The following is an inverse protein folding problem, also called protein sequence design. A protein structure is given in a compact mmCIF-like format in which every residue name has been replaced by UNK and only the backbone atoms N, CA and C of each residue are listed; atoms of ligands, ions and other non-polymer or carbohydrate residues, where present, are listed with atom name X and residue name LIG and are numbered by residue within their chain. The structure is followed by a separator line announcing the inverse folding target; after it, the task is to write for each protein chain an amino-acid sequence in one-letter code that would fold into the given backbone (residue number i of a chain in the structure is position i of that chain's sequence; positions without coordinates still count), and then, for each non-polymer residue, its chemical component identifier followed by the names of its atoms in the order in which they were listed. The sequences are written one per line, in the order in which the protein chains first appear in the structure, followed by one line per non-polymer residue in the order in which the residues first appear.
data_IF_276192809939
#
_entry.id   IF_276192809939
#
_cell.length_a   1.000
_cell.length_b   1.000
_cell.length_c   1.000
_cell.angle_alpha   90.00
_cell.angle_beta   90.00
_cell.angle_gamma   90.00
#
_symmetry.space_group_name_H-M   'P 1'
#
loop_
_entity.id
_entity.type
_entity.pdbx_description
1 polymer ?
#
# COMPACT_ATOMS: atom_id res chain seq x y z
N UNK A 1 -5.27 -7.59 -9.00
CA UNK A 1 -4.03 -7.78 -9.70
C UNK A 1 -4.03 -7.46 -10.69
N UNK A 2 -2.98 -6.66 -11.57
CA UNK A 2 -2.93 -6.70 -13.43
C UNK A 2 -1.88 -7.59 -13.49
N UNK A 3 -2.24 -8.74 -14.39
CA UNK A 3 -1.34 -9.19 -14.64
C UNK A 3 -0.85 -9.88 -16.00
N UNK A 4 0.58 -9.81 -16.81
CA UNK A 4 0.44 -9.64 -18.41
C UNK A 4 1.13 -11.27 -18.13
N UNK A 5 0.95 -11.45 -19.48
CA UNK A 5 1.26 -12.81 -20.08
C UNK A 5 1.16 -12.92 -21.04
N UNK A 6 2.66 -13.39 -21.54
CA UNK A 6 3.01 -13.61 -22.97
C UNK A 6 3.07 -15.50 -23.23
N UNK A 7 2.86 -15.90 -24.25
CA UNK A 7 3.54 -17.40 -24.38
C UNK A 7 3.85 -17.25 -25.78
N UNK A 8 4.86 -18.42 -26.00
CA UNK A 8 5.79 -18.56 -27.08
C UNK A 8 5.65 -19.28 -28.05
N UNK A 9 4.53 -20.59 -28.00
CA UNK A 9 4.22 -21.34 -28.93
C UNK A 9 2.63 -21.74 -28.91
N UNK A 10 2.25 -22.19 -29.94
CA UNK A 10 0.36 -22.04 -29.88
C UNK A 10 -0.14 -22.67 -28.44
N UNK A 11 0.91 -24.10 -28.33
CA UNK A 11 0.13 -25.15 -26.97
C UNK A 11 0.19 -23.99 -25.99
N UNK A 12 1.59 -23.40 -25.63
CA UNK A 12 1.27 -22.32 -24.81
C UNK A 12 0.72 -21.20 -24.64
N UNK A 13 -0.15 -20.67 -25.64
CA UNK A 13 -1.18 -19.48 -25.56
C UNK A 13 -2.27 -20.26 -25.69
N UNK A 14 -2.41 -21.03 -25.96
CA UNK A 14 -4.07 -22.22 -25.55
C UNK A 14 -3.74 -22.52 -23.79
N UNK A 15 -2.92 -22.61 -23.08
CA UNK A 15 -2.47 -22.77 -21.54
C UNK A 15 -3.09 -21.07 -21.28
N UNK A 16 -2.17 -20.39 -21.56
CA UNK A 16 -2.33 -19.22 -21.27
C UNK A 16 -3.62 -18.90 -21.44
N UNK A 17 -4.72 -18.75 -22.25
CA UNK A 17 -5.51 -18.23 -22.29
C UNK A 17 -6.71 -19.16 -21.01
N UNK A 18 -6.74 -20.51 -21.29
CA UNK A 18 -7.24 -20.98 -20.15
C UNK A 18 -6.90 -20.86 -18.53
N UNK A 19 -5.69 -20.73 -18.08
CA UNK A 19 -5.09 -19.75 -17.39
C UNK A 19 -6.04 -18.72 -16.63
N UNK A 20 -5.82 -17.73 -18.14
CA UNK A 20 -6.41 -16.50 -17.60
C UNK A 20 -7.29 -16.54 -17.53
N UNK A 21 -8.45 -16.94 -18.14
CA UNK A 21 -10.03 -17.42 -17.69
C UNK A 21 -10.08 -17.56 -16.63
N UNK A 22 -9.27 -18.95 -16.00
CA UNK A 22 -9.55 -19.58 -14.52
C UNK A 22 -9.51 -18.51 -13.56
N UNK A 23 -8.04 -17.73 -13.79
CA UNK A 23 -7.81 -16.54 -12.65
C UNK A 23 -9.09 -15.43 -12.33
N UNK A 24 -9.40 -14.91 -14.32
CA UNK A 24 -10.45 -14.13 -14.02
C UNK A 24 -11.90 -14.53 -13.24
N UNK A 25 -11.97 -15.62 -13.32
CA UNK A 25 -13.28 -16.52 -13.18
C UNK A 25 -13.28 -17.05 -11.51
N UNK A 26 -12.24 -17.03 -11.20
CA UNK A 26 -12.35 -17.46 -9.47
C UNK A 26 -12.57 -15.44 -8.74
N UNK A 27 -12.80 -14.99 -9.63
CA UNK A 27 -13.12 -13.43 -9.12
C UNK A 27 -14.67 -13.56 -9.21
N UNK A 28 -15.65 -14.74 -9.61
CA UNK A 28 -16.92 -14.63 -9.21
C UNK A 28 -17.56 -15.92 -8.69
N UNK A 29 -16.37 -17.33 -8.13
CA UNK A 29 -17.22 -17.49 -6.68
C UNK A 29 -17.23 -17.13 -5.87
N UNK A 30 -17.19 -16.27 -5.08
CA UNK A 30 -17.33 -15.91 -3.80
C UNK A 30 -16.26 -16.35 -3.34
N UNK A 31 -15.26 -17.01 -3.62
CA UNK A 31 -14.18 -17.49 -2.54
C UNK A 31 -13.57 -16.19 -2.26
N UNK A 32 -13.15 -15.52 -1.45
CA UNK A 32 -12.07 -14.47 -1.07
C UNK A 32 -10.88 -13.99 -1.89
N UNK A 33 -10.84 -15.13 -3.46
CA UNK A 33 -9.87 -14.68 -4.38
C UNK A 33 -9.65 -13.23 -4.89
N UNK A 34 -8.70 -12.68 -4.88
CA UNK A 34 -8.89 -11.08 -5.24
C UNK A 34 -8.63 -11.20 -6.92
N UNK A 35 -9.86 -11.39 -7.53
CA UNK A 35 -10.32 -11.35 -9.05
C UNK A 35 -8.70 -10.87 -9.96
N UNK A 36 -8.24 -11.10 -10.91
CA UNK A 36 -7.08 -11.62 -11.19
C UNK A 36 -7.77 -10.45 -12.97
N UNK A 37 -6.94 -9.41 -12.92
CA UNK A 37 -6.70 -8.49 -14.19
C UNK A 37 -5.54 -9.11 -15.52
N UNK A 38 -5.91 -10.23 -16.08
CA UNK A 38 -5.02 -10.96 -16.82
C UNK A 38 -5.11 -10.97 -18.17
N UNK A 39 -4.12 -10.32 -19.38
CA UNK A 39 -4.00 -9.95 -20.23
C UNK A 39 -3.01 -11.02 -20.90
N UNK A 40 -3.49 -11.67 -22.48
CA UNK A 40 -2.57 -12.45 -22.82
C UNK A 40 -2.04 -12.28 -24.26
N UNK A 41 -0.84 -12.32 -24.40
CA UNK A 41 -0.35 -11.82 -25.34
C UNK A 41 0.65 -12.92 -26.12
N UNK A 42 1.20 -12.81 -27.70
CA UNK A 42 1.39 -13.67 -28.57
C UNK A 42 2.97 -13.34 -28.87
N UNK A 43 3.96 -14.12 -28.11
CA UNK A 43 5.13 -14.06 -28.45
C UNK A 43 5.62 -14.61 -30.01
N UNK A 44 4.67 -15.43 -30.35
CA UNK A 44 5.22 -16.32 -31.79
C UNK A 44 4.29 -15.66 -32.97
N UNK A 45 4.14 -16.40 -33.88
CA UNK A 45 3.67 -15.98 -35.39
C UNK A 45 3.41 -14.57 -36.01
N UNK A 46 2.06 -14.62 -36.88
CA UNK A 46 2.53 -13.10 -37.12
C UNK A 46 2.06 -12.29 -36.37
N UNK A 47 2.37 -11.11 -36.36
CA UNK A 47 1.78 -10.53 -35.08
C UNK A 47 2.37 -10.43 -34.16
N UNK A 48 3.28 -11.12 -33.86
CA UNK A 48 4.00 -11.53 -32.14
C UNK A 48 4.59 -10.08 -31.73
N UNK A 49 4.63 -9.50 -30.31
CA UNK A 49 4.81 -9.46 -29.75
C UNK A 49 6.59 -8.81 -29.91
N UNK A 50 7.63 -8.11 -29.94
CA UNK A 50 9.03 -8.01 -29.42
C UNK A 50 8.90 -8.51 -28.06
N UNK A 51 9.99 -9.27 -27.63
CA UNK A 51 9.97 -9.88 -26.62
C UNK A 51 10.46 -8.56 -25.42
N UNK A 52 11.01 -7.68 -26.00
CA UNK A 52 11.88 -6.86 -25.24
C UNK A 52 11.16 -5.89 -25.05
N UNK A 53 10.55 -5.00 -25.89
CA UNK A 53 9.26 -4.23 -26.25
C UNK A 53 8.68 -4.68 -25.15
N UNK A 54 7.71 -5.77 -25.84
CA UNK A 54 6.82 -6.00 -24.85
C UNK A 54 7.01 -5.89 -22.92
N UNK A 55 7.66 -6.69 -22.84
CA UNK A 55 8.40 -6.77 -21.49
C UNK A 55 8.80 -5.35 -20.75
N UNK A 56 9.26 -4.25 -21.73
CA UNK A 56 9.24 -3.35 -21.20
C UNK A 56 8.05 -2.61 -20.95
N UNK A 57 6.91 -2.18 -22.16
CA UNK A 57 5.50 -1.95 -21.68
C UNK A 57 4.55 -2.91 -20.92
N UNK A 58 4.70 -4.02 -20.43
CA UNK A 58 4.29 -5.19 -19.37
C UNK A 58 4.50 -4.88 -18.26
N UNK A 59 6.15 -4.44 -17.83
CA UNK A 59 6.47 -3.73 -16.77
C UNK A 59 5.82 -2.80 -15.60
N UNK A 60 6.16 -1.79 -16.56
CA UNK A 60 5.85 -0.44 -16.11
C UNK A 60 4.13 -0.46 -16.32
N UNK A 61 3.12 -1.49 -17.13
CA UNK A 61 1.65 -0.91 -17.17
C UNK A 61 1.11 -2.52 -15.83
N UNK A 62 1.53 -3.37 -15.32
CA UNK A 62 1.49 -4.83 -14.65
C UNK A 62 2.20 -4.57 -14.02
N UNK A 63 1.01 -5.73 -12.40
CA UNK A 63 1.56 -6.17 -11.00
C UNK A 63 2.71 -7.13 -11.31
N UNK A 64 1.96 -8.10 -12.24
CA UNK A 64 2.98 -9.29 -12.24
C UNK A 64 2.76 -9.69 -13.75
N UNK A 65 4.18 -10.32 -14.06
CA UNK A 65 4.37 -10.86 -15.17
C UNK A 65 4.07 -12.30 -15.12
N UNK A 66 3.27 -13.14 -16.39
CA UNK A 66 3.39 -14.84 -16.77
C UNK A 66 4.01 -15.31 -17.86
N UNK A 67 5.43 -15.83 -17.84
CA UNK A 67 6.05 -15.83 -19.46
C UNK A 67 5.64 -17.91 -19.40
N UNK A 68 4.70 -17.89 -20.56
CA UNK A 68 4.30 -19.21 -20.91
C UNK A 68 5.39 -19.88 -21.91
N UNK A 69 6.44 -20.31 -20.94
CA UNK A 69 7.68 -20.95 -21.70
C UNK A 69 8.83 -21.65 -20.77
N UNK A 70 9.81 -21.31 -21.68
CA UNK A 70 11.66 -22.23 -20.38
C UNK A 70 11.74 -20.44 -19.61
N UNK A 71 11.58 -21.09 -18.72
CA UNK A 71 12.48 -19.57 -17.60
C UNK A 71 13.20 -19.03 -18.02
N UNK A 72 14.08 -19.46 -18.78
CA UNK A 72 15.16 -18.91 -19.26
C UNK A 72 15.07 -17.62 -19.72
N UNK A 73 13.62 -17.68 -20.68
CA UNK A 73 13.48 -16.56 -21.33
C UNK A 73 12.77 -15.47 -20.90
N UNK A 74 12.02 -15.95 -19.47
CA UNK A 74 11.62 -14.70 -19.02
C UNK A 74 13.23 -14.03 -18.33
N UNK A 75 14.08 -14.87 -17.35
CA UNK A 75 14.99 -14.09 -16.75
C UNK A 75 15.99 -13.42 -17.95
N UNK A 76 15.79 -13.50 -19.04
CA UNK A 76 16.72 -12.72 -20.10
C UNK A 76 15.98 -11.39 -20.13
N UNK A 77 14.57 -11.49 -20.79
CA UNK A 77 13.34 -10.82 -20.77
C UNK A 77 13.72 -9.44 -19.30
N UNK A 78 13.44 -9.98 -18.38
CA UNK A 78 13.47 -9.10 -17.19
C UNK A 78 14.25 -7.96 -16.89
N UNK A 79 15.97 -9.02 -17.18
CA UNK A 79 16.82 -8.85 -16.19
C UNK A 79 17.30 -7.37 -16.50
N UNK A 80 17.03 -6.25 -17.49
CA UNK A 80 17.21 -5.28 -17.98
C UNK A 80 16.45 -4.13 -17.05
N UNK A 81 15.66 -4.85 -16.34
CA UNK A 81 14.18 -3.99 -15.72
C UNK A 81 14.09 -4.34 -13.65
N UNK A 82 14.92 -5.17 -13.44
CA UNK A 82 15.20 -5.76 -12.13
C UNK A 82 15.99 -4.59 -11.58
N UNK A 83 15.49 -4.57 -10.43
CA UNK A 83 15.95 -3.05 -9.30
C UNK A 83 16.04 -3.49 -7.71
N UNK A 84 14.85 -3.71 -7.50
CA UNK A 84 14.81 -3.92 -5.95
C UNK A 84 13.41 -4.85 -5.62
N UNK A 85 13.56 -6.11 -4.97
CA UNK A 85 12.46 -6.72 -4.21
C UNK A 85 11.32 -6.25 -3.65
N UNK A 86 11.18 -4.97 -3.59
CA UNK A 86 9.96 -3.72 -3.09
C UNK A 86 9.25 -3.52 -4.36
N UNK A 87 9.92 -2.88 -5.44
CA UNK A 87 9.29 -2.24 -6.43
C UNK A 87 9.39 -3.44 -7.55
N UNK A 88 10.05 -3.79 -7.66
CA UNK A 88 10.19 -4.87 -8.83
C UNK A 88 8.47 -5.75 -9.21
N UNK A 89 7.73 -5.69 -10.48
CA UNK A 89 6.90 -6.74 -10.25
C UNK A 89 7.33 -8.09 -10.13
N UNK A 90 6.02 -8.82 -9.86
CA UNK A 90 6.16 -10.34 -9.50
C UNK A 90 6.41 -11.04 -10.78
N UNK A 91 6.87 -12.23 -10.91
CA UNK A 91 8.02 -13.29 -12.30
C UNK A 91 7.35 -13.96 -12.11
N UNK A 92 6.57 -14.75 -12.70
CA UNK A 92 6.15 -16.00 -12.93
C UNK A 92 6.57 -17.13 -14.18
N UNK A 93 7.18 -18.48 -14.25
CA UNK A 93 6.98 -18.99 -15.47
C UNK A 93 6.45 -20.13 -15.36
N UNK A 94 5.45 -20.77 -16.51
CA UNK A 94 5.25 -21.72 -16.07
C UNK A 94 5.32 -22.70 -17.84
N UNK A 95 5.67 -24.04 -17.82
CA UNK A 95 6.02 -24.57 -18.54
C UNK A 95 4.95 -24.93 -19.74
N UNK A 96 5.09 -25.06 -20.95
CA UNK A 96 4.13 -25.34 -22.06
C UNK A 96 2.79 -26.32 -22.04
N UNK A 97 3.51 -27.21 -21.05
CA UNK A 97 2.46 -28.52 -20.92
C UNK A 97 2.05 -28.48 -19.18
N UNK A 98 2.35 -27.20 -19.00
CA UNK A 98 1.46 -27.31 -17.41
C UNK A 98 1.67 -27.82 -16.51
N UNK A 99 3.13 -28.26 -16.62
CA UNK A 99 4.06 -29.32 -14.91
C UNK A 99 4.27 -28.30 -14.03
N UNK A 100 5.24 -27.59 -14.37
CA UNK A 100 5.71 -26.66 -12.86
C UNK A 100 5.53 -25.28 -13.64
N UNK A 101 4.93 -24.41 -12.38
CA UNK A 101 4.68 -22.99 -11.78
C UNK A 101 6.20 -22.34 -11.20
N UNK A 102 6.72 -21.84 -11.63
CA UNK A 102 8.36 -21.06 -10.80
C UNK A 102 7.92 -19.74 -10.83
N UNK A 103 8.12 -19.14 -9.71
CA UNK A 103 7.82 -18.12 -9.04
C UNK A 103 9.79 -17.46 -9.07
N UNK A 104 10.17 -16.47 -10.34
CA UNK A 104 11.17 -16.06 -10.69
C UNK A 104 11.43 -15.07 -9.59
N UNK A 105 10.60 -13.82 -9.60
CA UNK A 105 11.15 -12.72 -9.09
C UNK A 105 10.05 -12.48 -8.33
N UNK A 106 10.48 -11.59 -6.93
CA UNK A 106 9.44 -10.77 -6.16
C UNK A 106 8.23 -11.44 -5.33
N UNK A 107 8.57 -12.88 -4.77
CA UNK A 107 7.97 -13.87 -4.34
C UNK A 107 7.11 -13.43 -3.03
N UNK A 108 7.37 -12.78 -2.41
CA UNK A 108 6.69 -12.20 -1.28
C UNK A 108 6.00 -11.06 -1.40
N UNK A 109 6.77 -9.88 -1.02
CA UNK A 109 6.05 -8.55 -1.33
C UNK A 109 5.46 -8.73 -2.64
N UNK A 110 5.92 -8.85 -4.04
CA UNK A 110 5.59 -8.68 -5.18
C UNK A 110 4.28 -9.47 -5.49
N UNK A 111 4.05 -11.15 -4.44
CA UNK A 111 3.07 -12.00 -4.75
C UNK A 111 3.39 -12.94 -6.06
N UNK A 112 4.66 -13.31 -6.72
CA UNK A 112 5.51 -14.25 -7.14
C UNK A 112 4.91 -15.76 -6.71
N UNK A 113 4.89 -15.92 -5.39
CA UNK A 113 4.60 -17.00 -4.76
C UNK A 113 3.10 -17.53 -5.14
N UNK A 114 2.14 -16.28 -4.82
CA UNK A 114 1.05 -16.87 -4.42
C UNK A 114 0.00 -17.03 -6.17
N UNK A 115 0.80 -16.00 -7.24
CA UNK A 115 0.65 -15.93 -8.46
C UNK A 115 1.03 -17.52 -8.83
N UNK A 116 2.07 -17.90 -8.62
CA UNK A 116 2.53 -19.42 -9.14
C UNK A 116 1.67 -20.35 -8.37
N UNK A 117 1.21 -20.90 -7.07
CA UNK A 117 0.25 -21.36 -6.68
C UNK A 117 -1.24 -21.50 -7.22
N UNK A 118 -1.53 -19.89 -7.25
CA UNK A 118 -3.06 -19.63 -8.30
C UNK A 118 -2.70 -20.29 -9.91
N UNK A 119 -1.87 -19.94 -10.25
CA UNK A 119 -1.54 -20.22 -11.63
C UNK A 119 -1.34 -22.03 -11.91
N UNK A 120 -0.73 -22.84 -10.85
CA UNK A 120 -0.71 -24.32 -10.71
C UNK A 120 -1.95 -24.89 -10.11
N UNK A 121 -2.88 -24.33 -9.36
CA UNK A 121 -4.34 -24.83 -9.46
C UNK A 121 -4.99 -24.96 -10.61
N UNK A 122 -4.79 -24.03 -11.40
CA UNK A 122 -5.64 -23.27 -12.50
C UNK A 122 -5.22 -24.24 -13.48
N UNK A 123 -3.52 -24.11 -14.11
CA UNK A 123 -3.08 -25.19 -15.09
C UNK A 123 -3.13 -26.66 -14.55
N UNK A 124 -3.72 -27.07 -13.60
CA UNK A 124 -2.83 -28.70 -13.07
C UNK A 124 -1.16 -28.94 -12.71
N UNK A 125 -0.73 -27.51 -12.53
CA UNK A 125 0.61 -27.60 -12.58
C UNK A 125 1.07 -27.79 -10.98
N UNK A 126 2.42 -28.35 -10.58
CA UNK A 126 3.34 -28.24 -9.45
C UNK A 126 3.51 -26.83 -9.56
N UNK A 127 3.66 -25.85 -8.14
CA UNK A 127 4.28 -24.77 -7.87
C UNK A 127 5.57 -24.81 -6.91
N UNK A 128 6.57 -24.55 -7.37
CA UNK A 128 8.05 -24.60 -7.21
C UNK A 128 8.43 -23.62 -6.33
N UNK A 129 8.09 -23.44 -4.81
CA UNK A 129 8.46 -22.62 -4.07
C UNK A 129 9.55 -22.89 -3.51
N UNK A 130 10.54 -22.42 -3.65
CA UNK A 130 11.89 -21.87 -3.05
C UNK A 130 12.16 -21.22 -1.80
N UNK A 131 11.36 -20.24 -1.58
CA UNK A 131 11.60 -19.00 -0.56
C UNK A 131 11.92 -19.89 0.95
N UNK A 132 12.97 -19.92 1.95
CA UNK A 132 13.17 -20.23 3.02
C UNK A 132 11.61 -20.15 3.86
N UNK A 133 11.44 -18.89 4.04
CA UNK A 133 10.55 -18.67 4.93
C UNK A 133 9.11 -19.64 4.76
N UNK A 134 8.54 -19.70 3.33
CA UNK A 134 7.77 -20.70 2.85
C UNK A 134 8.24 -22.26 3.23
N UNK A 135 9.53 -22.58 2.85
CA UNK A 135 9.83 -23.86 3.26
C UNK A 135 9.59 -24.03 4.76
N UNK A 136 9.88 -23.66 5.48
CA UNK A 136 10.18 -23.99 7.03
C UNK A 136 8.71 -23.51 7.82
N UNK A 137 7.39 -23.05 7.14
CA UNK A 137 6.28 -22.76 7.43
C UNK A 137 6.25 -21.86 8.47
N UNK A 138 7.31 -20.54 8.76
CA UNK A 138 6.94 -19.55 9.27
C UNK A 138 6.60 -18.37 9.06
N UNK A 139 5.86 -18.07 10.04
CA UNK A 139 5.14 -16.42 9.19
C UNK A 139 5.88 -15.45 8.55
N UNK A 140 5.27 -15.09 7.36
CA UNK A 140 6.14 -14.14 6.95
C UNK A 140 5.62 -12.91 6.54
N UNK A 141 6.24 -11.83 7.77
CA UNK A 141 5.26 -10.39 7.66
C UNK A 141 5.23 -9.76 6.43
N UNK A 142 5.70 -9.56 5.89
CA UNK A 142 5.59 -8.74 4.35
C UNK A 142 4.95 -9.72 3.61
N UNK A 143 4.61 -10.60 3.18
CA UNK A 143 3.57 -11.22 2.66
C UNK A 143 1.84 -11.04 3.50
N UNK A 144 2.23 -11.47 5.30
CA UNK A 144 0.87 -10.40 5.82
C UNK A 144 0.59 -9.21 5.29
N UNK A 145 1.52 -8.20 5.74
CA UNK A 145 1.36 -6.88 5.06
C UNK A 145 1.13 -6.14 3.96
N UNK A 146 1.15 -7.42 2.57
CA UNK A 146 0.84 -7.51 1.77
C UNK A 146 -0.76 -7.70 1.38
N UNK A 147 -1.13 -9.20 2.25
CA UNK A 147 -2.21 -9.56 1.95
C UNK A 147 -3.64 -8.55 2.99
N UNK A 148 -3.15 -7.58 3.79
CA UNK A 148 -3.69 -6.95 4.69
C UNK A 148 -3.46 -5.50 4.05
N UNK A 149 -3.39 -4.88 2.62
CA UNK A 149 -3.25 -3.96 1.93
C UNK A 149 -1.78 -3.04 3.12
N UNK A 150 -1.39 -3.12 3.85
CA UNK A 150 -0.29 -2.37 4.30
C UNK A 150 0.61 -2.38 3.47
N UNK A 151 1.29 -0.58 3.19
CA UNK A 151 2.67 -0.40 2.24
C UNK A 151 4.15 -0.33 3.57
N UNK A 152 5.05 -1.09 3.32
CA UNK A 152 5.74 -1.04 4.10
C UNK A 152 7.02 0.19 3.43
N UNK A 153 7.33 1.10 4.56
CA UNK A 153 7.89 1.93 4.63
C UNK A 153 9.67 1.90 4.92
N UNK A 154 9.73 0.92 4.96
CA UNK A 154 11.23 0.59 5.48
C UNK A 154 11.45 -1.00 5.45
N UNK A 155 11.73 -1.40 3.95
CA UNK A 155 11.56 -2.36 3.76
C UNK A 155 12.94 -3.13 4.00
N UNK A 156 13.89 -3.07 4.13
CA UNK A 156 15.34 -3.34 4.57
C UNK A 156 14.89 -3.83 6.34
N UNK A 157 13.82 -3.41 6.91
CA UNK A 157 14.02 -4.33 8.10
C UNK A 157 13.20 -5.47 7.72
N UNK A 158 12.51 -5.98 6.98
CA UNK A 158 12.01 -7.00 6.88
C UNK A 158 13.14 -8.45 6.94
N UNK A 159 14.28 -8.04 6.67
CA UNK A 159 15.17 -8.78 6.16
C UNK A 159 15.21 -9.48 8.02
N UNK A 160 15.71 -8.16 9.12
CA UNK A 160 15.07 -8.39 10.67
C UNK A 160 14.80 -9.41 10.99
N UNK A 161 13.30 -9.16 10.53
CA UNK A 161 11.97 -9.43 11.43
C UNK A 161 12.18 -11.09 10.82
N UNK A 162 12.40 -11.49 9.92
CA UNK A 162 12.18 -12.73 9.08
C UNK A 162 13.55 -13.45 9.63
N UNK A 163 14.68 -13.17 9.92
CA UNK A 163 15.29 -13.72 10.39
C UNK A 163 15.39 -13.98 11.94
N UNK A 164 14.69 -13.26 12.60
CA UNK A 164 14.66 -13.69 14.11
C UNK A 164 13.87 -14.74 13.80
N UNK A 165 12.37 -14.43 13.26
CA UNK A 165 11.73 -15.55 13.63
C UNK A 165 12.19 -16.79 13.49
N UNK A 166 12.78 -16.76 12.00
CA UNK A 166 13.40 -18.41 11.19
C UNK A 166 14.48 -19.03 12.04
N UNK A 167 14.82 -18.02 13.15
CA UNK A 167 15.79 -18.51 14.14
C UNK A 167 14.75 -19.24 15.90
N UNK A 168 13.43 -18.62 15.64
CA UNK A 168 12.55 -19.29 16.36
C UNK A 168 12.53 -18.01 17.72
N UNK A 169 12.98 -17.45 17.43
CA UNK A 169 12.98 -15.94 18.65
C UNK A 169 11.31 -15.38 18.01
N UNK A 170 11.19 -14.08 19.10
CA UNK A 170 10.03 -13.72 18.54
C UNK A 170 10.28 -12.40 18.30
N UNK A 171 9.23 -11.81 18.20
CA UNK A 171 8.86 -10.45 17.57
C UNK A 171 7.67 -9.57 18.60
N UNK A 172 7.62 -8.26 18.26
CA UNK A 172 7.00 -8.01 19.57
C UNK A 172 6.15 -6.83 18.20
N UNK A 173 4.57 -6.89 17.85
CA UNK A 173 4.00 -5.82 17.34
C UNK A 173 2.85 -5.36 17.79
N UNK A 174 3.26 -3.75 17.07
CA UNK A 174 1.99 -2.94 17.67
C UNK A 174 1.43 -2.33 16.75
N UNK A 175 0.14 -1.85 16.85
CA UNK A 175 -0.51 -1.68 16.24
C UNK A 175 -1.69 -0.69 16.44
N UNK A 176 -1.80 0.90 15.45
CA UNK A 176 -3.02 1.54 15.79
C UNK A 176 -4.82 1.09 15.54
N UNK A 177 -4.43 -0.17 15.22
CA UNK A 177 -5.88 -0.50 14.62
C UNK A 177 -5.92 -1.84 15.11
N UNK A 178 -7.65 -2.54 15.11
CA UNK A 178 -7.55 -3.58 15.94
C UNK A 178 -7.08 -4.62 14.67
N UNK A 179 -6.58 -5.84 15.94
CA UNK A 179 -6.64 -7.00 14.74
C UNK A 179 -7.19 -8.29 15.02
N UNK A 180 -7.68 -9.04 14.47
CA UNK A 180 -8.18 -10.17 14.40
C UNK A 180 -7.94 -11.24 14.37
N UNK A 181 -8.19 -12.31 14.93
CA UNK A 181 -7.31 -13.73 15.04
C UNK A 181 -6.22 -14.13 16.12
N UNK A 182 -5.99 -14.74 16.04
CA UNK A 182 -4.43 -15.63 17.06
C UNK A 182 -3.60 -14.85 16.04
N UNK A 183 -2.73 -14.49 16.97
CA UNK A 183 -1.40 -13.92 16.58
C UNK A 183 -0.55 -15.13 16.21
N UNK A 184 0.10 -15.06 14.91
CA UNK A 184 0.72 -16.41 14.66
C UNK A 184 2.55 -16.49 15.03
N UNK A 185 3.11 -17.95 15.40
CA UNK A 185 3.78 -18.14 16.46
C UNK A 185 5.34 -17.69 16.26
N UNK A 186 5.47 -16.85 17.20
CA UNK A 186 6.69 -16.33 17.75
C UNK A 186 6.27 -14.80 17.15
N UNK A 187 5.26 -14.40 17.06
CA UNK A 187 4.60 -12.97 17.22
C UNK A 187 3.68 -12.63 18.51
N UNK A 188 3.92 -11.65 19.56
CA UNK A 188 3.43 -10.60 20.62
C UNK A 188 2.71 -9.22 19.92
N UNK A 189 1.70 -9.25 20.66
CA UNK A 189 0.90 -8.40 20.75
C UNK A 189 1.66 -7.14 21.98
N UNK A 190 2.37 -6.10 21.05
CA UNK A 190 2.87 -5.10 22.28
C UNK A 190 1.88 -3.94 22.60
N UNK A 191 1.55 -3.71 23.92
CA UNK A 191 0.84 -2.62 24.29
C UNK A 191 1.40 -0.98 24.05
N UNK A 192 2.75 -0.98 23.85
CA UNK A 192 3.66 0.00 23.82
C UNK A 192 4.61 -0.12 21.94
N UNK A 193 4.37 1.06 21.81
CA UNK A 193 5.11 1.11 20.22
C UNK A 193 6.66 1.27 20.98
N UNK A 194 7.16 1.89 21.64
CA UNK A 194 8.39 2.19 21.71
C UNK A 194 9.66 0.67 21.56
N UNK A 195 8.85 -0.50 22.19
CA UNK A 195 9.46 -1.63 22.42
C UNK A 195 9.44 -2.62 21.57
N UNK A 196 8.21 -1.96 20.57
CA UNK A 196 7.78 -2.89 18.92
C UNK A 196 8.97 -3.35 18.26
N UNK A 197 9.03 -4.24 17.39
CA UNK A 197 9.49 -4.76 16.31
C UNK A 197 9.01 -4.38 15.31
N UNK A 198 7.91 -4.29 15.23
CA UNK A 198 7.07 -4.33 14.32
C UNK A 198 5.64 -2.86 14.33
N UNK A 199 5.68 -2.32 13.85
CA UNK A 199 4.38 -0.90 13.96
C UNK A 199 3.82 -0.57 12.85
N UNK A 200 2.53 -1.16 12.87
CA UNK A 200 1.23 -0.90 12.01
C UNK A 200 0.53 0.60 12.63
N UNK A 201 1.09 1.41 11.94
CA UNK A 201 0.14 2.91 12.30
C UNK A 201 0.51 4.09 10.44
N UNK A 202 -0.18 4.81 10.62
CA UNK A 202 -1.04 5.68 9.20
C UNK A 202 0.43 7.06 9.23
N UNK A 203 1.26 6.79 10.50
CA UNK A 203 1.66 8.11 11.26
C UNK A 203 3.68 7.59 10.23
N UNK A 204 4.06 8.89 10.02
CA UNK A 204 5.24 8.56 8.95
C UNK A 204 6.36 8.79 9.96
N UNK A 205 6.59 8.32 11.38
CA UNK A 205 7.68 8.63 12.54
C UNK A 205 7.77 8.20 13.45
N UNK A 206 8.71 7.70 14.13
CA UNK A 206 8.67 6.83 15.62
C UNK A 206 7.84 7.70 16.62
N UNK A 207 7.30 9.26 16.51
CA UNK A 207 6.44 9.39 17.63
C UNK A 207 4.95 10.29 16.66
N UNK A 208 3.77 9.18 16.56
CA UNK A 208 2.80 9.70 16.38
C UNK A 208 1.98 9.52 17.86
N UNK A 209 2.38 9.23 19.13
CA UNK A 209 2.10 9.13 20.39
C UNK A 209 2.12 10.83 20.82
N UNK A 210 2.32 12.02 20.69
CA UNK A 210 2.38 13.14 21.12
C UNK A 210 0.95 13.48 21.00
N UNK A 211 0.00 13.54 21.81
CA UNK A 211 -0.88 14.26 21.75
C UNK A 211 -1.03 15.99 21.74
N UNK A 212 -1.35 16.75 20.68
CA UNK A 212 -1.11 17.94 19.96
C UNK A 212 -1.55 18.79 21.27
N UNK A 213 -0.88 18.86 22.42
CA UNK A 213 -1.59 19.76 23.66
C UNK A 213 -0.77 21.20 22.79
N UNK A 214 -1.92 22.36 23.00
CA UNK A 214 -1.79 23.39 22.51
C UNK A 214 -0.64 23.74 23.65
N UNK A 215 0.10 24.74 22.30
CA UNK A 215 1.54 25.37 23.71
C UNK A 215 1.13 26.24 24.41
N UNK A 216 1.08 26.34 25.56
CA UNK A 216 1.11 27.68 25.92
C UNK A 216 2.51 27.87 26.59
N UNK A 217 2.63 29.08 25.81
CA UNK A 217 3.96 29.70 26.41
C UNK A 217 3.90 30.78 27.48
N UNK A 218 4.45 29.79 28.43
CA UNK A 218 5.21 30.82 29.99
C UNK A 218 6.59 30.25 30.09
N UNK A 219 7.41 30.15 29.66
CA UNK A 219 8.35 31.80 30.20
C UNK A 219 8.73 31.40 31.44
N UNK A 220 10.41 31.11 31.38
CA UNK A 220 11.54 31.85 32.36
C UNK A 220 12.91 30.96 32.11
N UNK A 221 13.62 31.60 31.89
CA UNK A 221 14.98 31.13 31.61
C UNK A 221 15.89 31.59 33.01
N UNK A 222 16.65 30.32 33.37
CA UNK A 222 17.14 30.95 34.45
C UNK A 222 18.46 30.19 34.06
N UNK A 223 19.66 30.50 34.76
CA UNK A 223 20.95 30.64 33.60
C UNK A 223 22.27 29.49 34.78
N UNK A 224 22.88 28.60 34.63
CA UNK A 224 23.71 28.02 35.07
C UNK A 224 24.49 28.04 36.55
N UNK A 225 24.52 26.76 36.75
CA UNK A 225 25.60 26.55 38.02
C UNK A 225 26.34 25.23 37.64
N UNK A 226 27.66 24.98 38.52
CA UNK A 226 28.66 24.72 38.23
C UNK A 226 28.98 23.02 38.11
N UNK A 227 29.50 22.40 37.44
CA UNK A 227 30.44 21.52 37.66
C UNK A 227 30.71 20.22 38.27
N UNK A 228 29.94 18.93 37.42
CA UNK A 228 30.32 17.71 38.08
C UNK A 228 30.72 17.19 36.63
N UNK A 229 31.68 16.35 36.66
CA UNK A 229 31.77 15.74 35.40
C UNK A 229 30.74 14.25 35.08
N UNK A 230 30.63 14.48 34.04
CA UNK A 230 29.37 13.50 33.36
C UNK A 230 30.09 12.26 33.49
N UNK A 231 29.88 11.09 34.18
CA UNK A 231 30.68 9.39 34.16
C UNK A 231 30.12 9.11 32.97
N UNK A 232 30.88 8.93 32.13
CA UNK A 232 30.42 8.17 30.82
C UNK A 232 29.47 7.44 30.70
N UNK A 233 28.30 8.17 30.13
CA UNK A 233 26.61 7.51 29.08
C UNK A 233 27.74 6.37 28.23
N UNK A 234 27.96 5.26 28.44
CA UNK A 234 27.84 4.29 26.98
C UNK A 234 26.75 4.63 26.48
N UNK A 235 26.63 5.75 25.04
CA UNK A 235 25.83 5.46 24.39
C UNK A 235 25.61 4.55 23.88
N UNK A 236 24.24 3.46 24.17
CA UNK A 236 23.74 2.33 23.79
C UNK A 236 23.66 2.65 22.53
N UNK A 237 23.97 1.84 21.66
CA UNK A 237 23.53 2.03 20.21
C UNK A 237 22.36 2.22 20.01
N UNK A 238 21.39 2.98 19.22
CA UNK A 238 20.07 2.98 19.22
C UNK A 238 19.34 2.02 18.53
N UNK A 239 18.25 1.85 19.70
CA UNK A 239 18.07 0.26 19.16
C UNK A 239 17.31 -0.17 18.03
N UNK A 240 17.46 -0.55 16.86
CA UNK A 240 17.72 -0.82 15.23
C UNK A 240 15.99 -0.37 15.20
N UNK A 241 15.85 0.15 14.18
CA UNK A 241 13.95 1.02 13.77
C UNK A 241 13.56 -0.34 13.62
N UNK A 242 12.34 0.06 14.02
CA UNK A 242 11.20 -1.19 13.96
C UNK A 242 11.03 -0.98 12.22
N UNK A 243 10.28 -2.21 12.01
CA UNK A 243 9.63 -2.38 10.62
C UNK A 243 8.13 -1.50 10.37
N UNK A 244 8.38 -0.58 9.77
CA UNK A 244 7.23 -0.10 10.13
C UNK A 244 5.78 -0.75 8.56
N UNK A 245 5.02 -0.48 8.94
CA UNK A 245 3.66 -0.95 7.86
C UNK A 245 2.54 0.51 7.85
N UNK A 246 2.34 0.35 6.81
CA UNK A 246 1.33 1.74 6.80
C UNK A 246 0.33 1.12 6.40
N UNK A 247 -0.52 1.16 7.85
CA UNK A 247 -2.19 1.33 7.26
C UNK A 247 -2.93 2.32 6.46
N UNK A 248 -3.50 1.83 5.47
CA UNK A 248 -4.72 2.83 4.64
C UNK A 248 -5.69 2.92 5.47
N UNK A 249 -5.76 4.21 6.14
CA UNK A 249 -7.17 4.34 6.73
C UNK A 249 -7.29 5.75 6.96
N UNK A 250 -6.69 6.44 6.34
CA UNK A 250 -7.10 7.85 5.94
C UNK A 250 -7.84 8.57 5.31
N UNK A 251 -8.55 9.41 4.71
CA UNK A 251 -9.59 9.52 4.40
C UNK A 251 -9.33 11.32 3.77
N UNK A 252 -8.78 11.54 2.30
CA UNK A 252 -8.49 13.07 2.18
C UNK A 252 -9.76 13.81 1.61
N UNK A 253 -10.25 14.72 2.05
CA UNK A 253 -11.17 15.70 1.87
C UNK A 253 -10.05 16.72 1.21
N UNK A 254 -10.50 16.70 -0.28
CA UNK A 254 -10.06 17.93 -1.12
C UNK A 254 -10.83 18.54 -1.45
N UNK A 255 -10.63 19.80 -2.08
CA UNK A 255 -11.41 20.74 -1.97
C UNK A 255 -10.18 21.73 -2.94
N UNK A 256 -10.45 21.67 -4.40
CA UNK A 256 -10.23 23.21 -5.29
C UNK A 256 -10.53 24.24 -6.03
N UNK A 257 -9.44 24.98 -6.45
CA UNK A 257 -10.45 26.05 -7.57
C UNK A 257 -10.30 25.52 -8.53
N UNK A 258 -11.06 25.84 -9.59
CA UNK A 258 -11.35 25.41 -10.89
C UNK A 258 -10.43 25.49 -11.77
N UNK A 259 -9.82 24.31 -12.70
CA UNK A 259 -8.53 24.42 -12.92
C UNK A 259 -7.23 23.96 -12.35
N UNK A 260 -7.22 23.88 -11.02
CA UNK A 260 -6.49 23.86 -10.43
C UNK A 260 -5.60 22.47 -11.12
N UNK A 261 -3.90 22.54 -11.41
CA UNK A 261 -3.17 21.31 -11.44
C UNK A 261 -3.09 20.22 -10.67
N UNK A 262 -2.66 19.05 -11.59
CA UNK A 262 -2.37 17.64 -10.48
C UNK A 262 -1.49 18.55 -9.48
N UNK A 263 -0.21 19.20 -10.17
CA UNK A 263 1.24 19.34 -8.80
C UNK A 263 1.05 20.28 -7.74
N UNK A 264 -0.44 21.63 -8.08
CA UNK A 264 -0.58 22.28 -6.90
C UNK A 264 -1.30 21.47 -5.86
N UNK A 265 -2.20 20.68 -6.37
CA UNK A 265 -3.01 19.76 -5.42
C UNK A 265 -2.19 18.69 -4.67
N UNK A 266 -1.35 18.31 -5.62
CA UNK A 266 0.18 17.32 -4.71
C UNK A 266 1.32 17.80 -3.54
N UNK A 267 1.01 19.25 -4.35
CA UNK A 267 2.03 20.10 -2.90
C UNK A 267 1.39 19.79 -1.92
N UNK A 268 -0.37 20.94 -1.80
CA UNK A 268 -1.39 21.21 -0.76
C UNK A 268 -1.42 19.53 0.24
N UNK A 269 -1.28 18.71 -0.34
CA UNK A 269 -1.71 17.42 -0.06
C UNK A 269 -0.47 17.02 0.75
N UNK A 270 1.15 17.24 0.27
CA UNK A 270 1.98 16.47 1.35
C UNK A 270 2.34 17.25 1.79
N UNK A 271 2.08 18.85 2.14
CA UNK A 271 2.46 19.78 3.18
C UNK A 271 1.09 19.22 4.14
N UNK A 272 -0.26 18.95 4.25
CA UNK A 272 -1.09 18.89 4.32
C UNK A 272 -0.39 17.66 5.35
N UNK A 273 0.12 16.70 4.78
CA UNK A 273 0.84 15.21 5.22
C UNK A 273 1.72 15.33 6.55
N UNK A 274 3.13 16.30 5.52
CA UNK A 274 4.05 16.48 6.40
C UNK A 274 3.73 17.40 7.92
N UNK A 275 2.48 18.31 7.91
CA UNK A 275 1.88 18.81 8.91
C UNK A 275 1.54 17.98 10.00
N UNK A 276 0.79 16.78 9.86
CA UNK A 276 -0.14 16.09 10.11
C UNK A 276 0.44 14.73 10.86
N UNK A 277 1.98 14.78 10.22
CA UNK A 277 2.84 13.57 10.70
C UNK A 277 2.34 12.41 9.85
N UNK A 278 1.24 12.21 9.04
CA UNK A 278 0.66 11.18 8.19
C UNK A 278 1.43 10.80 6.71
N UNK A 279 1.92 9.30 6.90
CA UNK A 279 2.76 8.83 5.59
C UNK A 279 1.58 9.00 4.24
N UNK A 280 1.97 9.41 3.29
CA UNK A 280 0.90 9.51 2.09
C UNK A 280 0.50 8.64 1.56
N UNK A 281 1.29 7.07 1.76
CA UNK A 281 0.56 5.69 1.83
C UNK A 281 -0.79 5.72 2.48
N UNK A 282 -0.77 6.24 3.77
CA UNK A 282 -1.86 5.93 4.98
C UNK A 282 -3.47 6.29 4.09
N UNK A 283 -3.14 7.44 3.47
CA UNK A 283 -4.71 7.52 2.89
C UNK A 283 -4.85 6.88 1.38
N UNK A 284 -6.07 6.26 1.83
CA UNK A 284 -6.76 5.14 0.91
C UNK A 284 -7.76 5.80 -0.05
N UNK A 285 -8.08 6.92 -0.14
CA UNK A 285 -9.27 7.57 -0.71
C UNK A 285 -9.39 9.12 -0.91
N UNK A 286 -9.43 9.85 -1.99
CA UNK A 286 -9.63 11.52 -2.15
C UNK A 286 -11.09 11.38 -1.79
N UNK A 287 -11.45 12.23 -1.25
CA UNK A 287 -13.05 12.63 -1.03
C UNK A 287 -13.49 14.48 -1.67
N UNK A 288 -14.56 14.32 -2.37
CA UNK A 288 -14.72 16.26 -2.63
C UNK A 288 -16.10 15.75 -2.57
N UNK A 289 -16.78 17.14 -3.78
CA UNK A 289 -18.05 17.31 -3.75
C UNK A 289 -18.47 17.15 -5.58
N UNK A 290 -19.57 16.12 -5.92
CA UNK A 290 -20.18 15.96 -7.23
C UNK A 290 -19.53 17.11 -8.10
N UNK A 291 -19.40 18.22 -7.81
CA UNK A 291 -19.34 18.82 -9.42
C UNK A 291 -17.74 19.44 -9.16
N UNK A 292 -17.17 18.04 -8.80
CA UNK A 292 -15.68 18.34 -8.90
C UNK A 292 -15.11 16.83 -9.43
N UNK A 293 -16.28 16.04 -9.76
CA UNK A 293 -16.17 14.49 -10.03
C UNK A 293 -15.52 14.51 -11.26
N UNK A 294 -15.47 15.94 -12.33
CA UNK A 294 -14.67 15.55 -13.50
C UNK A 294 -13.22 16.77 -13.25
N UNK A 295 -13.12 17.19 -12.35
CA UNK A 295 -11.96 17.95 -12.59
C UNK A 295 -10.65 17.28 -12.82
N UNK A 296 -10.17 17.39 -13.89
CA UNK A 296 -8.72 16.87 -14.79
C UNK A 296 -7.71 17.00 -13.60
N UNK A 297 -7.91 17.96 -12.68
CA UNK A 297 -6.01 17.81 -12.05
C UNK A 297 -6.41 17.58 -10.72
N UNK A 298 -7.63 16.98 -9.93
CA UNK A 298 -8.02 16.32 -9.11
C UNK A 298 -7.68 14.60 -9.53
N UNK A 299 -8.52 13.89 -10.29
CA UNK A 299 -8.61 12.56 -11.30
C UNK A 299 -7.12 12.01 -11.84
N UNK A 300 -6.29 13.25 -12.18
CA UNK A 300 -4.25 12.79 -12.26
C UNK A 300 -4.14 12.86 -10.98
N UNK A 301 -4.36 13.67 -10.30
CA UNK A 301 -4.08 13.30 -8.78
C UNK A 301 -4.18 11.98 -8.30
N UNK A 302 -5.53 11.81 -8.15
CA UNK A 302 -5.97 10.37 -7.68
C UNK A 302 -5.37 9.36 -8.98
N UNK A 303 -5.22 9.55 -9.84
CA UNK A 303 -4.70 8.77 -10.68
C UNK A 303 -3.11 7.60 -10.35
N UNK A 304 -2.49 9.58 -10.24
CA UNK A 304 -0.81 9.25 -9.70
C UNK A 304 -0.52 8.66 -8.12
N UNK A 305 -1.71 8.53 -7.76
CA UNK A 305 -1.20 8.05 -6.17
C UNK A 305 -2.10 6.55 -6.09
N UNK A 306 -2.65 6.43 -7.10
CA UNK A 306 -3.76 5.29 -7.11
C UNK A 306 -4.54 5.14 -5.76
N UNK A 307 -5.13 6.06 -5.77
CA UNK A 307 -6.24 6.27 -4.45
C UNK A 307 -7.45 6.65 -5.58
N UNK A 308 -8.78 6.16 -4.94
CA UNK A 308 -10.01 6.47 -5.19
C UNK A 308 -10.73 7.81 -5.36
N UNK A 309 -11.04 7.93 -5.77
CA UNK A 309 -12.44 9.60 -5.40
C UNK A 309 -13.42 9.59 -5.25
N UNK A 310 -13.65 9.68 -4.27
CA UNK A 310 -15.28 9.67 -4.09
C UNK A 310 -15.84 11.09 -3.86
N UNK A 311 -17.23 10.89 -4.40
CA UNK A 311 -17.97 12.49 -4.99
C UNK A 311 -18.90 12.42 -4.06
N UNK A 312 -19.58 13.46 -3.21
CA UNK A 312 -20.82 13.65 -2.37
C UNK A 312 -21.40 14.94 -3.15
N UNK A 313 -22.89 14.22 -3.01
CA UNK A 313 -23.61 15.79 -3.64
C UNK A 313 -23.52 16.89 -2.49
N UNK A 314 -24.10 18.37 -2.50
CA UNK A 314 -24.35 19.10 -1.42
C UNK A 314 -25.20 18.99 -0.25
N UNK A 315 -25.94 17.90 -0.83
CA UNK A 315 -27.39 17.63 0.67
C UNK A 315 -26.23 16.15 1.31
N UNK A 316 -25.72 15.41 0.68
CA UNK A 316 -25.12 14.27 1.34
C UNK A 316 -23.92 15.02 2.47
N UNK A 317 -23.17 16.04 1.90
CA UNK A 317 -22.47 16.94 2.65
C UNK A 317 -23.02 17.29 3.73
N UNK A 318 -24.15 18.06 3.75
CA UNK A 318 -24.48 18.70 4.47
C UNK A 318 -25.45 18.58 5.99
N UNK A 319 -25.71 16.62 5.69
CA UNK A 319 -25.90 16.04 6.67
C UNK A 319 -24.99 15.52 7.39
N UNK A 320 -23.52 15.68 6.54
CA UNK A 320 -22.54 15.01 7.45
C UNK A 320 -22.63 15.84 9.25
N UNK A 321 -22.53 14.89 10.17
CA UNK A 321 -22.26 15.43 11.87
C UNK A 321 -21.05 15.77 11.85
N UNK A 322 -20.50 17.06 12.95
CA UNK A 322 -19.04 16.77 13.25
C UNK A 322 -18.43 18.61 13.04
N UNK A 323 -18.01 18.25 13.82
CA UNK A 323 -16.96 19.89 14.28
C UNK A 323 -16.01 20.64 12.87
N UNK A 324 -16.96 21.10 12.34
CA UNK A 324 -16.45 21.76 11.18
C UNK A 324 -15.75 23.04 11.08
N UNK A 325 -14.73 23.80 10.44
CA UNK A 325 -14.12 24.88 10.24
C UNK A 325 -15.28 25.73 9.17
N UNK A 326 -16.78 26.60 9.62
CA UNK A 326 -17.43 27.25 8.88
C UNK A 326 -16.32 27.76 7.92
N UNK A 327 -17.03 27.87 6.56
CA UNK A 327 -16.40 29.03 5.34
C UNK A 327 -17.46 29.75 4.61
N UNK A 328 -17.43 30.84 4.90
CA UNK A 328 -18.90 31.80 4.31
C UNK A 328 -18.40 31.89 2.88
N UNK A 329 -17.39 31.72 1.96
CA UNK A 329 -17.26 31.69 0.64
C UNK A 329 -17.69 29.97 0.36
N UNK A 330 -17.78 29.23 1.06
CA UNK A 330 -18.64 27.70 0.59
C UNK A 330 -19.92 27.58 0.65
N UNK A 331 -20.33 28.13 1.74
CA UNK A 331 -21.76 28.31 1.57
C UNK A 331 -22.40 29.24 0.31
N UNK A 332 -21.87 30.37 0.34
CA UNK A 332 -22.55 31.21 -1.09
C UNK A 332 -21.90 30.96 -2.27
N UNK A 333 -21.77 29.45 -2.48
CA UNK A 333 -20.90 28.78 -3.57
C UNK A 333 -21.83 27.44 -3.92
N UNK A 334 -22.02 26.52 -2.77
CA UNK A 334 -22.44 25.33 -2.95
C UNK A 334 -23.21 25.27 -1.88
N UNK A 335 -23.73 25.80 -1.30
CA UNK A 335 -24.49 25.31 -0.39
C UNK A 335 -23.93 25.30 1.16
N UNK A 336 -22.74 24.37 0.98
CA UNK A 336 -22.02 24.27 2.58
C UNK A 336 -21.54 24.86 3.03
N UNK A 337 -21.14 24.78 3.98
CA UNK A 337 -20.11 25.79 4.91
C UNK A 337 -19.01 25.39 4.96
N UNK A 338 -18.34 23.75 4.65
CA UNK A 338 -16.96 23.16 4.72
C UNK A 338 -17.12 22.41 3.36
N UNK A 339 -16.97 22.38 2.48
CA UNK A 339 -16.57 20.71 1.35
C UNK A 339 -15.83 19.97 1.59
N UNK A 340 -14.33 20.33 2.15
CA UNK A 340 -13.12 19.51 2.62
C UNK A 340 -13.27 18.74 3.76
N UNK A 341 -13.80 19.28 5.07
CA UNK A 341 -13.95 18.43 6.02
C UNK A 341 -15.08 17.41 6.36
N UNK A 342 -16.22 17.56 5.45
CA UNK A 342 -17.35 16.93 5.56
C UNK A 342 -17.25 16.22 3.85
N UNK A 343 -16.45 16.14 3.47
CA UNK A 343 -15.93 14.85 2.59
C UNK A 343 -15.28 14.22 3.24
N UNK A 344 -14.00 14.46 3.82
CA UNK A 344 -13.37 13.46 4.80
C UNK A 344 -14.22 12.65 5.50
N UNK A 345 -15.15 13.21 6.29
CA UNK A 345 -15.72 12.90 6.92
C UNK A 345 -17.35 12.13 6.65
N UNK A 346 -17.46 11.67 5.47
CA UNK A 346 -18.65 11.65 4.89
C UNK A 346 -19.00 9.57 4.76
N UNK A 347 -17.60 9.53 5.05
CA UNK A 347 -17.16 7.76 5.01
C UNK A 347 -17.51 7.49 6.53
N UNK A 348 -17.90 8.55 8.15
CA UNK A 348 -18.26 7.99 8.99
C UNK A 348 -16.86 7.96 9.68
N UNK A 349 -16.05 8.68 9.52
CA UNK A 349 -14.27 8.82 10.22
C UNK A 349 -14.12 9.73 11.38
N UNK A 350 -13.10 9.92 11.69
CA UNK A 350 -13.04 10.73 12.55
C UNK A 350 -11.86 12.02 12.32
N UNK A 351 -12.17 13.36 12.14
CA UNK A 351 -11.10 14.67 11.64
C UNK A 351 -10.37 14.20 12.56
N UNK A 352 -8.86 14.34 11.89
CA UNK A 352 -7.39 13.82 12.56
C UNK A 352 -6.73 15.03 12.16
N UNK A 353 -6.83 15.67 11.08
CA UNK A 353 -6.45 17.05 10.54
C UNK A 353 -7.50 18.15 9.86
N UNK A 354 -7.31 19.00 10.78
CA UNK A 354 -8.73 20.35 9.81
C UNK A 354 -8.70 20.75 8.64
N UNK A 355 -8.91 22.11 7.74
CA UNK A 355 -8.58 22.24 6.86
C UNK A 355 -7.27 23.10 6.64
N UNK A 356 -6.25 22.62 5.95
CA UNK A 356 -5.52 22.99 5.52
C UNK A 356 -5.79 24.40 4.01
N UNK A 357 -5.25 25.57 4.14
CA UNK A 357 -5.56 25.89 2.82
C UNK A 357 -4.51 26.36 2.19
N UNK A 358 -3.65 25.85 1.06
CA UNK A 358 -2.45 26.29 -0.08
C UNK A 358 -2.72 26.27 -1.23
N UNK A 359 -2.24 27.07 -1.59
CA UNK A 359 -2.05 27.45 -3.07
C UNK A 359 -3.44 27.54 -4.07
N UNK A 360 -4.80 27.59 -3.65
CA UNK A 360 -6.27 27.81 -4.07
C UNK A 360 -6.38 25.90 -4.03
N UNK A 361 -6.12 24.85 -2.88
CA UNK A 361 -6.27 24.04 -2.67
C UNK A 361 -6.49 24.02 -0.92
N UNK A 362 -7.69 22.64 -0.67
CA UNK A 362 -7.76 22.63 0.54
C UNK A 362 -7.69 21.40 0.98
N UNK A 363 -7.34 20.56 1.99
CA UNK A 363 -7.13 19.25 2.81
C UNK A 363 -7.49 19.67 3.82
N UNK A 364 -7.91 18.13 4.59
CA UNK A 364 -8.60 17.70 5.49
C UNK A 364 -8.13 16.41 5.33
N UNK A 365 -8.22 15.87 6.86
CA UNK A 365 -7.78 14.42 6.79
C UNK A 365 -8.87 13.88 8.07
N UNK A 366 -9.38 12.81 7.57
CA UNK A 366 -9.98 12.05 9.05
C UNK A 366 -9.66 10.84 8.79
N UNK A 367 -9.74 10.32 10.00
CA UNK A 367 -9.51 8.29 10.45
C UNK A 367 -10.43 7.59 10.24
N UNK A 368 -10.33 6.81 9.28
CA UNK A 368 -10.94 5.72 9.78
C UNK A 368 -10.77 4.64 10.68
N UNK A 369 -11.83 3.39 11.02
CA UNK A 369 -11.17 2.17 11.76
C UNK A 369 -11.15 1.13 10.90
N UNK A 370 -9.77 0.45 10.80
CA UNK A 370 -9.74 -0.87 9.78
C UNK A 370 -9.91 -1.58 11.22
N UNK A 371 -10.49 -3.17 10.88
CA UNK A 371 -9.99 -4.36 11.12
C UNK A 371 -9.04 -5.28 10.31
N UNK A 372 -7.55 -5.59 10.83
CA UNK A 372 -6.93 -6.40 10.17
C UNK A 372 -7.22 -7.56 10.64
N UNK A 373 -6.66 -8.29 9.78
CA UNK A 373 -6.58 -9.80 10.47
C UNK A 373 -5.26 -10.76 10.06
N UNK A 374 -4.91 -11.56 11.32
CA UNK A 374 -3.65 -12.66 10.87
C UNK A 374 -4.34 -13.31 9.50
N UNK A 375 -5.44 -14.01 9.59
CA UNK A 375 -5.98 -15.32 8.28
C UNK A 375 -5.22 -14.59 7.29
N UNK A 376 -3.92 -15.65 6.85
CA UNK A 376 -4.46 -15.44 5.25
C UNK A 376 -5.42 -15.94 4.43
N UNK A 377 -5.48 -14.55 3.75
CA UNK A 377 -6.64 -14.72 2.68
C UNK A 377 -6.59 -15.56 1.38
#
# INVERSE_FOLDING_TARGET
MRVSCIAFTERGYALAERTARALSDCAQTGEDDPGWDVSVSRGFGEGKADLRAWTALAWEASDALLFVGAAGIAVRAIAPHVASKASDSAVVAIDEAGRFAVPLLSGHLGGANELAQTVARAAGAIPIITTATDVRGVWAVDTWARCAGLAVSNPEAIKRVSARLLSGGRVALYSDMPISGQPPEGVDIASDRARADIVVSPFAGANAGASVRAAETTGDVVPAGEAGEPAGVRAQAPAPEPLRLVVPCIVAGIGCRRGACAEAIGEAFLLACGQAGISPSAVREAATIDVKAHEEGLLAFCRARKIPLATYSAEELSQVEGSVSPSDFVRATVGVDNVCERAALAGGGKLIFPKLAHGGVTVAFSKVTIELSYKER
#
